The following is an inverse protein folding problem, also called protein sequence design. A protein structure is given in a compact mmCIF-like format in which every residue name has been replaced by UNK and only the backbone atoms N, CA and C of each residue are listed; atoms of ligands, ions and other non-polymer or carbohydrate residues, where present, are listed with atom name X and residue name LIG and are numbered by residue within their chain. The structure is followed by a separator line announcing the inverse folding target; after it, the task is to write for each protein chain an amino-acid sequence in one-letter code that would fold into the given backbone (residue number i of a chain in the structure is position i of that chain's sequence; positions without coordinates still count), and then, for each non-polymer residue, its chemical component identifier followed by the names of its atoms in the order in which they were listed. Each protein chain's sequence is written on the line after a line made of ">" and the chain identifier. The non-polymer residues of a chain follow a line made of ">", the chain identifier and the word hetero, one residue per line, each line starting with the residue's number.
data_IF_884330889242
#
_entry.id   IF_884330889242
#
_cell.length_a   1.000
_cell.length_b   1.000
_cell.length_c   1.000
_cell.angle_alpha   90.00
_cell.angle_beta   90.00
_cell.angle_gamma   90.00
#
_symmetry.space_group_name_H-M   'P 1'
#
loop_
_entity.id
_entity.type
_entity.pdbx_description
1 polymer ?
#
# COMPACT_ATOMS: atom_id res chain seq x y z
N UNK A 1 -4.89 14.11 11.17
CA UNK A 1 -3.17 14.17 10.71
C UNK A 1 -2.56 14.64 11.74
N UNK A 2 -1.23 14.32 12.13
CA UNK A 2 -0.75 14.89 13.22
C UNK A 2 0.11 15.72 12.76
N UNK A 3 -0.16 17.01 13.45
CA UNK A 3 0.50 18.12 12.81
C UNK A 3 1.88 18.33 14.13
N UNK A 4 3.05 17.42 14.48
CA UNK A 4 3.66 17.37 15.42
C UNK A 4 4.83 18.67 15.18
N UNK A 5 5.05 18.96 14.54
CA UNK A 5 5.43 20.60 14.47
C UNK A 5 4.96 21.72 14.68
N UNK A 6 3.63 21.93 14.83
CA UNK A 6 2.78 22.75 14.89
C UNK A 6 2.89 23.90 15.71
N UNK A 7 3.30 24.98 15.43
CA UNK A 7 3.86 25.93 16.10
C UNK A 7 5.80 26.27 16.63
N UNK A 8 6.21 25.07 16.04
CA UNK A 8 7.45 25.04 16.11
C UNK A 8 8.34 26.33 15.25
N UNK A 9 9.10 26.93 15.27
CA UNK A 9 10.31 27.77 14.50
C UNK A 9 11.42 27.16 14.00
N UNK A 10 12.43 26.97 13.23
CA UNK A 10 13.45 26.45 13.56
C UNK A 10 14.31 27.60 12.09
N UNK A 11 15.57 27.82 12.64
CA UNK A 11 15.68 29.17 12.23
C UNK A 11 16.25 28.57 10.72
N UNK A 12 16.81 29.23 9.57
CA UNK A 12 17.10 28.50 7.89
C UNK A 12 16.43 27.56 7.94
N UNK A 13 15.04 26.67 8.57
CA UNK A 13 14.26 25.40 8.29
C UNK A 13 12.92 26.01 7.65
N UNK A 14 12.55 25.36 6.55
CA UNK A 14 11.04 25.89 5.95
C UNK A 14 10.45 24.39 6.50
N UNK A 15 9.66 24.47 7.39
CA UNK A 15 9.00 23.48 7.81
C UNK A 15 7.05 23.47 7.24
N UNK A 16 7.24 22.21 5.95
CA UNK A 16 5.34 22.38 5.54
C UNK A 16 4.42 21.14 6.36
N UNK A 17 3.48 21.84 6.57
CA UNK A 17 2.59 21.15 7.20
C UNK A 17 1.54 20.41 6.43
N UNK A 18 1.39 19.16 6.76
CA UNK A 18 0.32 18.86 5.98
C UNK A 18 -1.52 19.92 5.86
N UNK A 19 -1.73 19.60 4.70
CA UNK A 19 -3.07 20.58 4.97
C UNK A 19 -2.60 21.46 4.28
N UNK A 20 -1.22 22.50 4.44
CA UNK A 20 -1.03 23.89 3.97
C UNK A 20 -1.07 24.01 2.15
N UNK A 21 -2.40 25.32 1.91
CA UNK A 21 -2.69 25.39 0.67
C UNK A 21 -1.67 26.20 0.18
N UNK A 22 -1.02 27.10 0.74
CA UNK A 22 0.05 28.63 -0.23
C UNK A 22 1.23 28.65 0.16
N UNK A 23 1.83 28.76 -1.03
CA UNK A 23 3.53 28.57 -1.15
C UNK A 23 3.88 27.19 -1.50
N UNK A 24 3.12 25.71 -1.88
CA UNK A 24 3.20 24.73 -2.32
C UNK A 24 3.31 24.36 -3.44
N UNK A 25 4.42 24.28 -3.79
CA UNK A 25 4.25 23.90 -5.38
C UNK A 25 3.76 22.00 -5.49
N UNK A 26 3.67 21.97 -6.83
CA UNK A 26 2.42 20.28 -7.27
C UNK A 26 3.27 19.39 -6.36
N UNK A 27 4.66 19.22 -6.68
CA UNK A 27 5.81 18.40 -6.16
C UNK A 27 5.81 18.12 -4.91
N UNK A 28 5.90 19.34 -4.29
CA UNK A 28 5.84 19.19 -2.48
C UNK A 28 4.78 18.79 -1.75
N UNK A 29 3.47 19.20 -2.89
CA UNK A 29 1.97 18.56 -1.91
C UNK A 29 1.86 17.32 -2.34
N UNK A 30 2.26 16.71 -3.53
CA UNK A 30 2.72 15.04 -3.66
C UNK A 30 3.28 14.53 -2.56
N UNK A 31 4.48 15.23 -2.32
CA UNK A 31 5.27 14.42 -1.58
C UNK A 31 4.50 14.42 0.26
N UNK A 32 4.02 16.00 0.32
CA UNK A 32 3.96 15.71 1.68
C UNK A 32 2.43 14.48 1.82
N UNK A 33 1.41 14.80 0.29
CA UNK A 33 0.02 13.60 0.81
C UNK A 33 0.91 12.71 0.96
N UNK A 34 1.81 11.82 0.26
CA UNK A 34 2.54 10.70 0.15
C UNK A 34 3.30 10.51 1.45
N UNK A 35 3.69 11.49 2.25
CA UNK A 35 4.41 11.04 3.66
C UNK A 35 3.00 11.33 4.37
N UNK A 36 1.96 11.71 4.63
CA UNK A 36 0.71 11.72 5.58
C UNK A 36 0.33 10.71 6.00
N UNK A 37 0.74 9.51 4.66
CA UNK A 37 -0.16 8.17 4.59
C UNK A 37 0.68 7.00 5.80
N UNK A 38 1.77 7.49 6.17
CA UNK A 38 2.78 6.49 7.12
C UNK A 38 1.93 6.85 8.38
N UNK A 39 1.47 7.78 8.72
CA UNK A 39 0.80 7.87 9.86
C UNK A 39 -0.54 6.59 10.59
N UNK A 40 -1.20 6.45 9.32
CA UNK A 40 -2.23 5.33 9.17
C UNK A 40 -1.52 4.16 9.21
N UNK A 41 -0.48 3.70 8.23
CA UNK A 41 0.00 2.52 8.04
C UNK A 41 0.96 2.31 9.31
N UNK A 42 1.87 3.22 10.27
CA UNK A 42 2.13 2.93 11.40
C UNK A 42 1.40 2.42 12.47
N UNK A 43 0.02 3.05 12.41
CA UNK A 43 -1.25 2.58 13.53
C UNK A 43 -1.85 1.39 12.86
N UNK A 44 -1.49 0.75 11.50
CA UNK A 44 -1.76 -0.14 11.13
C UNK A 44 -0.82 -1.28 11.95
N UNK A 45 0.06 -0.92 11.61
CA UNK A 45 1.26 -1.52 12.08
C UNK A 45 1.79 -2.39 13.52
N UNK A 46 1.18 -1.24 14.62
CA UNK A 46 0.48 -1.32 15.93
C UNK A 46 -0.66 -2.15 16.38
N UNK A 47 -1.64 -1.72 15.49
CA UNK A 47 -2.88 -2.71 15.96
C UNK A 47 -3.00 -3.85 15.38
N UNK A 48 -2.73 -4.15 13.75
CA UNK A 48 -3.07 -5.15 13.03
C UNK A 48 -1.34 -6.19 12.69
N UNK A 49 -0.48 -5.17 12.52
CA UNK A 49 1.13 -5.79 12.21
C UNK A 49 1.96 -6.27 13.41
N UNK A 50 1.16 -6.26 14.82
CA UNK A 50 1.86 -6.63 15.81
C UNK A 50 2.58 -5.69 16.91
N UNK A 51 3.16 -4.44 15.83
CA UNK A 51 4.29 -3.70 16.29
C UNK A 51 4.04 -3.51 18.23
N UNK A 52 2.56 -3.42 18.46
CA UNK A 52 2.83 -2.60 19.88
C UNK A 52 2.78 -3.65 20.68
N UNK A 53 3.43 -4.69 20.31
CA UNK A 53 3.80 -5.67 21.41
C UNK A 53 5.20 -6.40 21.26
N UNK A 54 6.09 -6.35 21.32
CA UNK A 54 7.68 -7.02 21.64
C UNK A 54 7.55 -8.02 22.06
N UNK A 55 7.96 -9.44 21.93
CA UNK A 55 8.53 -10.22 22.18
C UNK A 55 9.94 -10.36 22.71
N UNK A 56 10.68 -9.79 21.92
CA UNK A 56 12.02 -9.92 22.46
C UNK A 56 12.39 -8.80 23.67
N UNK A 57 13.64 -9.10 24.36
CA UNK A 57 14.12 -8.39 25.29
C UNK A 57 15.27 -7.61 24.42
N UNK A 58 15.17 -6.27 25.03
CA UNK A 58 16.47 -5.19 25.30
C UNK A 58 16.10 -4.65 23.59
N UNK A 59 17.08 -3.38 23.40
CA UNK A 59 17.30 -2.43 22.13
C UNK A 59 17.40 -3.37 21.06
N UNK A 60 18.06 -4.04 20.86
CA UNK A 60 18.52 -5.07 19.78
C UNK A 60 17.50 -5.67 19.65
N UNK A 61 16.33 -6.45 20.26
CA UNK A 61 15.07 -7.14 20.09
C UNK A 61 14.03 -6.48 19.53
N UNK A 62 13.95 -4.79 20.36
CA UNK A 62 13.43 -3.84 19.97
C UNK A 62 13.48 -3.59 17.94
N UNK A 63 14.77 -3.09 18.05
CA UNK A 63 15.04 -3.08 16.48
C UNK A 63 14.84 -4.13 15.71
N UNK A 64 15.02 -5.51 15.67
CA UNK A 64 14.74 -6.73 15.19
C UNK A 64 13.06 -6.62 15.04
N UNK A 65 12.15 -6.31 15.74
CA UNK A 65 11.25 -6.84 15.96
C UNK A 65 10.37 -6.07 15.32
N UNK A 66 10.69 -4.94 15.42
CA UNK A 66 10.21 -3.24 14.11
C UNK A 66 10.18 -3.61 12.70
N UNK A 67 11.71 -4.11 12.65
CA UNK A 67 12.06 -4.58 10.89
C UNK A 67 11.05 -5.76 10.31
N UNK A 68 11.11 -6.85 11.50
CA UNK A 68 10.43 -7.81 11.29
C UNK A 68 9.34 -7.81 10.89
N UNK A 69 8.50 -6.90 11.59
CA UNK A 69 6.69 -6.50 11.22
C UNK A 69 6.25 -5.20 10.04
N UNK A 70 7.65 -5.01 10.40
CA UNK A 70 7.80 -4.05 8.73
C UNK A 70 7.85 -5.23 7.48
N UNK A 71 8.83 -5.83 7.65
CA UNK A 71 8.47 -6.72 6.31
C UNK A 71 7.52 -7.71 5.90
N UNK A 72 7.35 -7.86 7.19
CA UNK A 72 5.66 -8.73 6.82
C UNK A 72 4.81 -8.21 6.76
N UNK A 73 4.56 -6.61 6.87
CA UNK A 73 3.80 -6.13 6.16
C UNK A 73 4.02 -6.23 4.91
N UNK A 74 5.13 -5.63 4.11
CA UNK A 74 5.56 -5.47 2.92
C UNK A 74 5.23 -6.85 2.21
N UNK A 75 5.18 -7.79 2.54
CA UNK A 75 4.95 -8.83 2.14
C UNK A 75 3.27 -9.46 1.80
N UNK A 76 2.87 -8.91 2.78
CA UNK A 76 1.10 -9.17 3.13
C UNK A 76 1.01 -8.53 1.84
N UNK A 77 1.86 -6.73 1.57
CA UNK A 77 1.17 -6.19 0.38
C UNK A 77 1.62 -6.39 -0.88
N UNK A 78 2.49 -7.32 -1.43
CA UNK A 78 3.05 -7.71 -2.50
C UNK A 78 2.01 -9.01 -3.02
N UNK A 79 2.00 -9.88 -1.77
CA UNK A 79 0.89 -10.87 -2.01
C UNK A 79 -0.63 -10.32 -2.36
N UNK A 80 -1.33 -9.47 -1.75
CA UNK A 80 -2.07 -8.85 -1.99
C UNK A 80 -1.86 -8.44 -3.44
N UNK A 81 -1.12 -7.69 -4.18
CA UNK A 81 -1.19 -7.21 -5.60
C UNK A 81 -0.59 -8.40 -6.30
N UNK A 82 0.11 -9.89 -6.26
CA UNK A 82 -0.34 -10.77 -6.60
C UNK A 82 -1.69 -11.46 -7.04
N UNK A 83 -2.07 -11.43 -6.10
CA UNK A 83 -3.47 -11.96 -5.48
C UNK A 83 -4.46 -11.27 -6.51
N UNK A 84 -4.48 -10.41 -6.71
CA UNK A 84 -5.04 -9.12 -7.76
C UNK A 84 -4.87 -9.32 -8.89
N UNK A 85 -3.57 -9.49 -9.31
CA UNK A 85 -3.38 -9.70 -10.66
C UNK A 85 -3.10 -11.19 -11.04
N UNK A 86 -3.23 -12.01 -10.21
CA UNK A 86 -3.84 -13.43 -10.92
C UNK A 86 -5.29 -13.76 -11.04
N UNK A 87 -6.15 -12.80 -10.55
CA UNK A 87 -7.47 -13.10 -10.47
C UNK A 87 -7.94 -12.07 -11.87
N UNK A 88 -6.95 -11.48 -12.10
CA UNK A 88 -7.77 -10.02 -13.36
C UNK A 88 -6.78 -10.96 -14.39
N UNK A 89 -5.98 -11.88 -14.70
CA UNK A 89 -5.58 -13.01 -15.47
C UNK A 89 -6.23 -14.05 -15.50
N UNK A 90 -7.05 -14.30 -14.46
CA UNK A 90 -8.32 -15.51 -14.31
C UNK A 90 -9.68 -15.20 -14.98
N UNK A 91 -10.21 -14.24 -14.85
CA UNK A 91 -11.21 -13.33 -15.24
C UNK A 91 -10.87 -13.25 -17.09
N UNK A 92 -10.12 -12.89 -17.24
CA UNK A 92 -9.82 -12.26 -18.93
C UNK A 92 -9.76 -14.34 -19.70
N UNK A 93 -8.80 -14.99 -18.58
CA UNK A 93 -8.78 -16.39 -19.60
C UNK A 93 -10.19 -17.05 -19.49
N UNK A 94 -10.80 -16.81 -18.79
CA UNK A 94 -12.24 -17.31 -18.64
C UNK A 94 -12.86 -16.96 -19.74
N UNK A 95 -12.98 -15.18 -19.76
CA UNK A 95 -13.81 -14.93 -21.37
C UNK A 95 -13.16 -15.15 -22.56
N UNK A 96 -12.01 -15.71 -22.56
CA UNK A 96 -11.34 -16.17 -24.06
C UNK A 96 -11.92 -17.28 -24.28
N UNK A 97 -11.92 -18.72 -23.32
CA UNK A 97 -12.21 -19.84 -23.43
C UNK A 97 -13.86 -19.47 -23.13
N UNK A 98 -14.62 -18.87 -22.89
CA UNK A 98 -16.30 -19.25 -23.18
C UNK A 98 -16.15 -18.41 -25.12
N UNK A 99 -15.49 -17.51 -25.34
CA UNK A 99 -15.59 -16.79 -26.72
C UNK A 99 -14.98 -18.34 -27.71
N UNK A 100 -14.14 -18.74 -27.51
CA UNK A 100 -13.74 -20.17 -28.20
C UNK A 100 -14.41 -21.23 -28.04
N UNK A 101 -15.30 -21.35 -26.75
CA UNK A 101 -16.18 -22.45 -26.96
C UNK A 101 -17.64 -22.09 -27.86
N UNK A 102 -18.12 -20.44 -27.61
CA UNK A 102 -18.94 -20.27 -28.82
C UNK A 102 -18.86 -20.27 -29.50
N UNK A 103 -17.47 -20.03 -30.21
CA UNK A 103 -17.37 -19.74 -31.63
C UNK A 103 -17.00 -21.75 -32.10
N UNK A 104 -16.75 -22.35 -31.70
CA UNK A 104 -16.67 -23.95 -31.81
C UNK A 104 -17.95 -24.61 -31.95
N UNK A 105 -19.14 -23.81 -31.09
CA UNK A 105 -20.72 -24.36 -30.95
C UNK A 105 -20.96 -23.75 -32.88
N UNK A 106 -20.79 -22.66 -32.61
CA UNK A 106 -21.37 -22.19 -33.61
C UNK A 106 -21.03 -22.78 -35.48
N UNK A 107 -19.65 -23.15 -35.19
CA UNK A 107 -19.18 -23.29 -36.44
C UNK A 107 -19.27 -24.73 -36.52
N UNK A 108 -20.10 -25.80 -35.48
CA UNK A 108 -20.86 -26.84 -35.78
C UNK A 108 -22.36 -27.20 -36.10
N UNK A 109 -22.78 -26.05 -35.58
CA UNK A 109 -24.32 -26.03 -36.22
C UNK A 109 -24.04 -25.59 -37.89
N UNK A 110 -23.09 -24.82 -38.65
CA UNK A 110 -23.10 -24.40 -39.40
C UNK A 110 -22.68 -25.75 -40.48
N UNK A 111 -22.26 -26.65 -40.24
CA UNK A 111 -21.71 -27.81 -40.93
C UNK A 111 -22.42 -29.05 -41.04
N UNK A 112 -23.70 -28.94 -40.25
CA UNK A 112 -24.87 -29.88 -40.32
C UNK A 112 -25.85 -29.45 -40.88
#
# INVERSE_FOLDING_TARGET
>A
MDRGYKGVKLEGVRILMAGQKRGITRTLQAMIKRRSAIEPTIGHMKMDGRLARNPLKGALGDALHAVMCGAGHNLRLILAALRLYCSRIALFMQDVIAALIAHSLNNRAACG
#
